data_IF_305567871078
#
_entry.id   IF_305567871078
#
_cell.length_a   1.000
_cell.length_b   1.000
_cell.length_c   1.000
_cell.angle_alpha   90.00
_cell.angle_beta   90.00
_cell.angle_gamma   90.00
#
_symmetry.space_group_name_H-M   'P 1'
#
loop_
_entity.id
_entity.type
_entity.pdbx_description
1 polymer ?
#
# COMPACT_ATOMS: atom_id res chain seq x y z
N UNK A 1 1.24 16.06 -18.05
CA UNK A 1 2.01 15.28 -17.14
C UNK A 1 3.72 15.00 -17.49
N UNK A 2 4.53 15.53 -16.96
CA UNK A 2 5.84 14.99 -17.28
C UNK A 2 6.14 14.42 -16.65
N UNK A 3 6.82 13.52 -16.90
CA UNK A 3 7.62 12.30 -15.69
C UNK A 3 8.75 12.38 -15.44
N UNK A 4 9.64 13.50 -16.10
CA UNK A 4 10.93 14.28 -15.49
C UNK A 4 11.68 14.40 -14.51
N UNK A 5 10.67 14.54 -13.44
CA UNK A 5 10.91 14.65 -12.05
C UNK A 5 11.19 13.45 -11.08
N UNK A 6 10.20 12.16 -11.68
CA UNK A 6 11.01 10.84 -11.45
C UNK A 6 11.77 10.01 -11.99
N UNK A 7 12.00 10.41 -12.97
CA UNK A 7 13.27 9.90 -13.96
C UNK A 7 14.72 10.67 -13.63
N UNK A 8 14.56 11.58 -13.08
CA UNK A 8 15.93 12.26 -12.31
C UNK A 8 16.34 12.10 -10.60
N UNK A 9 14.97 11.29 -10.29
CA UNK A 9 14.75 11.25 -8.63
C UNK A 9 16.18 10.10 -8.47
N UNK A 10 16.55 9.97 -7.07
CA UNK A 10 17.50 9.24 -6.90
C UNK A 10 17.04 7.55 -7.01
N UNK A 11 17.88 6.76 -7.26
CA UNK A 11 17.22 5.13 -7.42
C UNK A 11 16.54 4.51 -6.67
N UNK A 12 16.21 5.28 -5.44
CA UNK A 12 15.51 4.27 -4.32
C UNK A 12 14.13 4.85 -4.77
N UNK A 13 13.98 5.87 -5.21
CA UNK A 13 12.65 6.50 -5.30
C UNK A 13 12.00 5.82 -6.76
N UNK A 14 12.78 5.76 -7.41
CA UNK A 14 12.73 4.61 -8.97
C UNK A 14 11.67 3.28 -8.95
N UNK A 15 12.78 2.66 -7.67
CA UNK A 15 12.93 1.17 -7.51
C UNK A 15 11.28 1.19 -6.54
N UNK A 16 11.09 2.22 -5.36
CA UNK A 16 9.60 2.11 -4.66
C UNK A 16 8.44 2.37 -5.33
N UNK A 17 8.55 3.38 -6.52
CA UNK A 17 7.71 3.45 -7.13
C UNK A 17 7.50 2.31 -8.25
N UNK A 18 8.62 2.15 -9.00
CA UNK A 18 8.11 0.80 -9.62
C UNK A 18 7.62 -0.06 -9.33
N UNK A 19 8.30 -0.56 -7.70
CA UNK A 19 7.06 -1.63 -7.19
C UNK A 19 5.98 -1.54 -6.81
N UNK A 20 5.73 -0.12 -5.76
CA UNK A 20 4.50 -0.09 -4.82
C UNK A 20 3.46 -0.12 -5.88
N UNK A 21 3.35 0.79 -7.31
CA UNK A 21 2.38 1.02 -8.33
C UNK A 21 2.04 -0.11 -8.64
N UNK A 22 2.56 -1.51 -9.45
CA UNK A 22 2.24 -2.89 -9.44
C UNK A 22 1.42 -3.61 -8.40
N UNK A 23 2.33 -3.27 -7.14
CA UNK A 23 1.73 -3.76 -5.48
C UNK A 23 0.18 -3.47 -5.96
N UNK A 24 -0.09 -2.03 -5.82
CA UNK A 24 -1.43 -1.59 -5.68
C UNK A 24 -2.51 -2.14 -6.49
N UNK A 25 -1.57 -2.48 -8.35
CA UNK A 25 -3.01 -3.13 -9.02
C UNK A 25 -3.21 -4.48 -8.36
N UNK A 26 -2.13 -5.02 -8.47
CA UNK A 26 -1.97 -6.52 -8.29
C UNK A 26 -3.11 -6.74 -7.06
N UNK A 27 -2.86 -5.77 -5.90
CA UNK A 27 -3.35 -6.11 -4.14
C UNK A 27 -4.58 -5.94 -4.59
N UNK A 28 -5.55 -4.88 -5.76
CA UNK A 28 -6.62 -4.29 -5.35
C UNK A 28 -7.75 -5.79 -5.59
N UNK A 29 -6.53 -6.60 -7.52
CA UNK A 29 -7.06 -7.61 -8.16
C UNK A 29 -7.10 -8.56 -7.08
N UNK A 30 -5.85 -9.28 -6.49
CA UNK A 30 -6.01 -9.98 -5.18
C UNK A 30 -7.26 -10.05 -4.27
N UNK A 31 -7.62 -8.82 -4.12
CA UNK A 31 -8.49 -8.85 -2.97
C UNK A 31 -10.13 -9.14 -3.95
N UNK A 32 -10.22 -8.97 -4.47
CA UNK A 32 -11.34 -9.09 -5.72
C UNK A 32 -11.47 -10.13 -6.13
N UNK A 33 -10.55 -10.98 -6.58
CA UNK A 33 -10.76 -12.24 -6.84
C UNK A 33 -10.85 -13.38 -5.82
N UNK A 34 -11.32 -14.64 -6.49
CA UNK A 34 -12.08 -16.22 -5.18
C UNK A 34 -10.39 -16.54 -4.59
N UNK A 35 -9.91 -16.55 -3.39
CA UNK A 35 -8.93 -16.89 -2.82
C UNK A 35 -9.32 -18.52 -2.53
N UNK A 36 -7.66 -18.74 -2.14
CA UNK A 36 -7.13 -19.91 -2.16
C UNK A 36 -6.65 -20.97 -3.22
N UNK A 37 -7.41 -19.65 -4.46
CA UNK A 37 -6.69 -20.84 -6.17
C UNK A 37 -5.16 -21.04 -5.77
N UNK A 38 -4.86 -21.83 -6.93
CA UNK A 38 -3.44 -22.11 -7.36
C UNK A 38 -2.54 -20.22 -8.73
N UNK A 39 -3.66 -20.12 -8.90
CA UNK A 39 -3.45 -18.32 -9.00
C UNK A 39 -3.41 -17.11 -8.01
N UNK A 40 -4.24 -17.30 -7.31
CA UNK A 40 -3.79 -16.57 -6.03
C UNK A 40 -2.82 -16.92 -5.15
N UNK A 41 -2.45 -17.66 -4.99
CA UNK A 41 -0.97 -18.29 -4.43
C UNK A 41 0.02 -18.00 -4.90
N UNK A 42 -0.21 -17.65 -6.42
CA UNK A 42 1.47 -17.32 -7.18
C UNK A 42 1.43 -15.76 -7.26
N UNK A 43 0.13 -15.36 -7.63
CA UNK A 43 -0.14 -13.58 -7.48
C UNK A 43 0.46 -13.42 -6.21
N UNK A 44 -0.24 -13.96 -5.00
CA UNK A 44 -0.11 -13.42 -3.54
C UNK A 44 1.39 -13.58 -3.15
N UNK A 45 2.25 -14.34 -3.06
CA UNK A 45 3.73 -14.41 -3.52
C UNK A 45 4.26 -13.25 -4.07
N UNK A 46 3.97 -12.86 -5.39
CA UNK A 46 4.50 -11.71 -6.25
C UNK A 46 4.20 -10.75 -5.69
N UNK A 47 3.05 -10.49 -5.38
CA UNK A 47 2.42 -9.34 -4.18
C UNK A 47 2.96 -9.05 -3.43
N UNK A 48 3.89 -10.34 -2.33
CA UNK A 48 4.66 -10.15 -1.19
C UNK A 48 5.75 -9.75 -1.17
N UNK A 49 6.49 -10.08 -2.81
CA UNK A 49 7.44 -9.67 -3.07
C UNK A 49 7.49 -8.65 -3.18
N UNK A 50 6.87 -8.04 -4.16
CA UNK A 50 6.69 -6.33 -4.51
C UNK A 50 6.77 -5.49 -2.96
N UNK A 51 5.57 -5.57 -2.05
CA UNK A 51 5.97 -5.23 -0.70
C UNK A 51 6.97 -5.11 0.00
N UNK A 52 7.86 -6.02 -0.20
CA UNK A 52 9.10 -5.95 0.68
C UNK A 52 10.04 -4.95 0.36
N UNK A 53 10.53 -5.23 -1.75
CA UNK A 53 11.02 -4.31 -2.35
C UNK A 53 10.09 -3.05 -1.99
N UNK A 54 8.91 -3.07 -1.81
CA UNK A 54 8.66 -1.67 -1.44
C UNK A 54 8.95 -0.58 0.18
N UNK A 55 9.21 -1.75 0.79
CA UNK A 55 9.16 -1.46 2.33
C UNK A 55 10.46 -0.96 2.19
N UNK A 56 11.86 -1.89 1.89
CA UNK A 56 13.23 -1.92 1.71
C UNK A 56 13.82 -0.65 1.51
N UNK A 57 13.41 -0.29 0.00
CA UNK A 57 13.42 0.44 -0.70
C UNK A 57 13.33 1.85 0.24
N UNK A 58 11.64 2.17 0.45
CA UNK A 58 11.77 3.32 1.76
C UNK A 58 12.63 3.81 2.91
N UNK A 59 13.31 2.48 3.49
CA UNK A 59 14.35 3.22 4.21
C UNK A 59 15.29 4.35 3.43
N UNK A 60 15.43 3.82 2.18
CA UNK A 60 16.74 4.89 1.54
C UNK A 60 15.72 6.20 0.91
N UNK A 61 14.84 6.57 1.35
CA UNK A 61 13.89 8.00 1.04
C UNK A 61 13.73 9.03 2.26
N UNK A 62 14.67 9.62 2.25
CA UNK A 62 15.07 10.33 3.63
C UNK A 62 14.31 12.06 3.43
N UNK A 63 13.50 12.05 2.53
CA UNK A 63 12.46 13.30 2.50
C UNK A 63 11.73 14.13 3.46
N UNK A 64 11.60 13.50 4.56
CA UNK A 64 10.96 14.32 5.59
C UNK A 64 12.17 13.90 7.26
N UNK A 65 12.86 14.82 7.20
CA UNK A 65 13.57 14.93 8.24
C UNK A 65 13.57 15.17 9.75
N UNK A 66 12.78 14.59 10.18
CA UNK A 66 12.03 14.85 11.25
C UNK A 66 12.57 14.64 12.97
N UNK A 67 13.00 13.57 12.88
CA UNK A 67 14.05 12.76 13.88
C UNK A 67 15.02 12.08 13.08
N UNK A 68 16.27 12.62 13.55
CA UNK A 68 17.38 11.79 12.93
C UNK A 68 17.13 11.57 11.89
N UNK A 69 17.02 11.53 10.76
CA UNK A 69 16.55 11.35 9.09
C UNK A 69 15.35 10.34 9.13
N UNK A 70 14.87 9.61 10.43
CA UNK A 70 14.07 9.12 10.24
C UNK A 70 12.60 10.22 10.08
N UNK A 71 11.13 9.14 9.85
CA UNK A 71 10.22 9.86 9.50
C UNK A 71 8.82 8.95 9.68
N UNK A 72 7.45 9.46 10.21
CA UNK A 72 6.21 8.10 9.87
C UNK A 72 6.32 6.86 9.12
N UNK A 73 6.74 7.33 7.68
CA UNK A 73 6.81 6.24 7.06
C UNK A 73 7.80 4.98 6.83
N UNK A 74 8.86 5.48 7.81
CA UNK A 74 9.60 4.37 7.91
C UNK A 74 9.31 3.42 9.40
N UNK A 75 8.44 3.68 10.42
CA UNK A 75 7.35 2.94 11.05
C UNK A 75 6.54 2.08 10.04
N UNK A 76 6.11 2.37 8.98
CA UNK A 76 5.13 2.04 8.12
C UNK A 76 5.52 1.23 7.58
N UNK A 77 7.27 0.77 7.04
CA UNK A 77 8.26 -0.12 6.59
C UNK A 77 8.47 -0.73 7.38
N UNK A 78 8.24 -0.98 8.59
CA UNK A 78 8.94 -1.99 9.39
C UNK A 78 7.15 -2.53 9.77
N UNK A 79 5.87 -2.08 9.73
CA UNK A 79 4.69 -2.47 9.89
C UNK A 79 4.68 -3.47 8.38
N UNK A 80 4.83 -2.61 7.63
CA UNK A 80 4.90 -3.86 6.08
C UNK A 80 5.61 -4.97 5.99
N UNK A 81 7.13 -5.06 6.11
CA UNK A 81 7.86 -5.94 6.36
C UNK A 81 7.18 -7.25 7.59
N UNK A 82 6.78 -7.08 8.59
CA UNK A 82 6.31 -7.74 9.73
C UNK A 82 5.17 -8.05 9.49
N UNK A 83 4.10 -7.45 8.66
CA UNK A 83 3.18 -8.04 8.04
C UNK A 83 3.45 -9.10 7.16
N UNK A 84 4.28 -8.74 6.61
CA UNK A 84 4.34 -9.99 5.24
C UNK A 84 4.91 -11.02 5.68
N UNK A 85 6.06 -11.06 6.76
CA UNK A 85 6.66 -11.98 7.32
C UNK A 85 4.88 -12.71 8.07
N UNK A 86 4.14 -12.26 8.65
CA UNK A 86 3.21 -12.84 8.93
C UNK A 86 2.29 -13.26 8.62
N UNK A 87 2.11 -12.88 7.50
CA UNK A 87 0.85 -12.94 6.58
C UNK A 87 1.57 -14.64 5.79
N UNK A 88 3.11 -14.95 5.66
CA UNK A 88 3.42 -16.30 5.46
C UNK A 88 3.52 -17.30 6.53
N UNK A 89 3.72 -16.83 7.52
CA UNK A 89 3.93 -18.02 8.64
C UNK A 89 2.27 -18.24 8.88
N UNK A 90 1.50 -17.29 8.85
CA UNK A 90 -0.05 -17.93 9.07
C UNK A 90 -0.64 -18.52 7.71
N UNK A 91 -0.49 -18.30 6.78
CA UNK A 91 -0.65 -19.02 5.27
C UNK A 91 -0.29 -20.40 5.65
N UNK A 92 1.29 -20.64 5.69
CA UNK A 92 1.43 -21.90 6.23
C UNK A 92 1.26 -22.48 7.47
N UNK A 93 1.05 -22.61 8.35
CA UNK A 93 0.26 -22.44 9.87
C UNK A 93 -1.10 -23.05 8.69
N UNK A 94 -1.95 -23.15 7.75
CA UNK A 94 -3.08 -22.82 7.64
C UNK A 94 -4.31 -21.85 8.40
N UNK A 95 -3.54 -21.01 8.58
CA UNK A 95 -4.83 -19.76 9.68
C UNK A 95 -5.05 -18.84 8.70
N UNK A 96 -6.01 -19.53 8.45
CA UNK A 96 -6.36 -18.20 6.57
C UNK A 96 -7.18 -17.18 7.08
N UNK A 97 -7.88 -17.27 8.79
CA UNK A 97 -8.29 -15.96 9.26
C UNK A 97 -7.37 -14.98 9.56
N UNK A 98 -6.01 -15.22 10.11
CA UNK A 98 -5.29 -14.05 10.55
C UNK A 98 -4.63 -13.89 9.05
N UNK A 99 -3.99 -14.76 8.66
CA UNK A 99 -3.22 -14.25 7.09
C UNK A 99 -4.46 -13.39 5.99
N UNK A 100 -5.56 -13.62 5.96
CA UNK A 100 -6.48 -12.50 5.74
C UNK A 100 -6.57 -11.10 6.24
N UNK A 101 -6.85 -11.01 7.48
CA UNK A 101 -6.67 -10.13 8.60
C UNK A 101 -5.08 -9.18 8.05
N UNK A 102 -4.31 -9.91 8.34
CA UNK A 102 -2.74 -9.31 8.05
C UNK A 102 -2.95 -8.67 6.38
N UNK A 103 -3.19 -9.36 5.02
CA UNK A 103 -3.03 -9.14 3.89
C UNK A 103 -3.72 -7.75 3.17
N UNK A 104 -5.28 -7.53 4.02
CA UNK A 104 -6.01 -6.62 3.78
C UNK A 104 -5.28 -5.58 4.89
N UNK A 105 -4.59 -5.61 6.26
CA UNK A 105 -3.87 -4.35 7.15
C UNK A 105 -2.80 -3.94 6.04
N UNK A 106 -1.87 -4.76 5.58
CA UNK A 106 -1.08 -4.50 4.54
C UNK A 106 -1.83 -3.38 3.30
N UNK A 107 -2.59 -3.88 2.44
CA UNK A 107 -3.52 -3.22 1.45
C UNK A 107 -4.01 -1.70 1.76
N UNK A 108 -4.64 -1.92 2.90
CA UNK A 108 -5.56 -0.68 3.67
C UNK A 108 -4.58 0.27 4.15
N UNK A 109 -3.31 -0.10 5.34
CA UNK A 109 -2.85 0.80 6.12
C UNK A 109 -1.08 1.08 5.75
N UNK A 110 -0.75 -0.01 4.67
CA UNK A 110 0.09 0.00 3.92
C UNK A 110 0.11 0.73 2.85
N UNK A 111 -0.41 0.33 1.67
CA UNK A 111 -0.45 1.14 0.14
C UNK A 111 -1.15 1.92 0.95
N UNK A 112 -2.58 2.28 0.46
CA UNK A 112 -3.33 3.08 1.09
C UNK A 112 -3.53 4.07 1.64
N UNK A 113 -2.88 4.06 3.27
CA UNK A 113 -2.37 4.77 3.84
C UNK A 113 -0.69 5.67 3.52
N UNK A 114 -0.04 4.94 2.76
CA UNK A 114 1.06 5.67 2.41
C UNK A 114 0.79 6.50 1.13
N UNK A 115 -0.43 5.96 -0.27
CA UNK A 115 -0.74 7.07 -1.22
C UNK A 115 -1.34 8.17 -0.39
N UNK A 116 -2.31 8.21 0.94
CA UNK A 116 -2.43 9.37 0.76
C UNK A 116 -1.24 10.09 1.52
N UNK A 117 -0.13 9.73 2.19
CA UNK A 117 1.01 10.44 2.36
C UNK A 117 1.95 11.17 1.14
N UNK A 118 1.58 10.43 0.33
CA UNK A 118 2.42 10.66 -1.22
C UNK A 118 1.80 11.68 -1.53
N UNK A 119 0.25 11.54 -1.56
CA UNK A 119 -0.53 12.86 -2.78
C UNK A 119 -1.10 13.80 -1.59
N UNK A 120 -0.17 14.13 -0.64
CA UNK A 120 -0.23 15.22 0.18
C UNK A 120 0.29 16.92 -0.51
N UNK A 121 -0.54 17.52 -0.64
CA UNK A 121 -0.31 18.47 -1.67
C UNK A 121 1.10 19.34 -1.32
N UNK A 122 2.20 19.80 -2.65
CA UNK A 122 3.08 20.09 -2.29
C UNK A 122 4.53 18.61 -2.68
N UNK A 123 3.96 17.36 -2.30
CA UNK A 123 4.68 16.64 -2.44
C UNK A 123 4.73 16.00 -3.94
N UNK A 124 6.20 15.54 -4.46
CA UNK A 124 6.58 15.31 -5.53
C UNK A 124 5.78 14.74 -6.70
N UNK A 125 4.82 13.56 -6.06
CA UNK A 125 4.10 12.49 -7.03
C UNK A 125 2.98 13.48 -6.47
N UNK A 126 1.88 14.25 -5.98
CA UNK A 126 0.93 15.00 -6.21
C UNK A 126 1.17 15.71 -7.36
N UNK A 127 2.34 16.69 -7.38
CA UNK A 127 2.94 17.45 -8.78
C UNK A 127 2.87 16.91 -9.88
N UNK A 128 3.43 15.90 -9.92
CA UNK A 128 3.43 14.43 -10.88
C UNK A 128 1.83 14.62 -11.93
N UNK A 129 1.12 13.69 -10.76
CA UNK A 129 -0.24 13.30 -10.88
C UNK A 129 -1.23 14.49 -11.10
N UNK A 130 -1.07 15.22 -10.31
CA UNK A 130 -2.35 16.11 -10.70
C UNK A 130 -1.59 17.90 -11.08
N UNK A 131 -1.06 17.96 -12.01
CA UNK A 131 -0.44 18.91 -12.25
C UNK A 131 -1.37 20.20 -12.93
N UNK A 132 -1.73 21.30 -12.16
CA UNK A 132 -2.99 22.43 -12.66
C UNK A 132 -4.49 22.13 -12.32
N UNK A 133 -4.64 20.78 -11.51
CA UNK A 133 -5.61 20.56 -11.07
C UNK A 133 -5.78 20.76 -9.46
N UNK A 134 -5.99 21.95 -8.76
CA UNK A 134 -6.28 21.60 -7.33
C UNK A 134 -7.34 20.64 -6.88
N UNK A 135 -8.37 20.37 -7.42
CA UNK A 135 -9.36 19.70 -7.00
C UNK A 135 -9.19 18.09 -7.17
N UNK A 136 -8.63 17.92 -8.26
CA UNK A 136 -8.22 16.30 -8.55
C UNK A 136 -7.59 15.21 -7.11
N UNK A 137 -6.38 15.70 -6.50
CA UNK A 137 -6.01 15.51 -5.45
C UNK A 137 -7.07 14.97 -4.75
N UNK A 138 -7.53 16.06 -3.70
CA UNK A 138 -8.85 16.04 -3.18
C UNK A 138 -9.99 14.76 -3.72
N UNK A 139 -10.29 14.85 -4.74
CA UNK A 139 -11.00 13.51 -5.03
C UNK A 139 -10.78 12.71 -5.31
N UNK A 140 -9.67 12.06 -5.82
CA UNK A 140 -8.97 11.02 -5.19
C UNK A 140 -9.05 10.16 -4.02
N UNK A 141 -8.38 10.88 -3.24
CA UNK A 141 -8.49 11.18 -1.73
C UNK A 141 -9.92 10.92 -1.23
N UNK A 142 -10.65 11.58 -1.41
CA UNK A 142 -12.49 11.06 -1.23
C UNK A 142 -12.78 9.87 -1.65
N UNK A 143 -12.37 9.79 -2.42
CA UNK A 143 -12.63 8.05 -3.57
C UNK A 143 -12.11 6.81 -2.81
N UNK A 144 -11.20 7.03 -2.50
CA UNK A 144 -10.01 6.26 -1.09
C UNK A 144 -10.46 6.35 -0.32
N UNK A 145 -10.88 7.07 0.57
CA UNK A 145 -11.97 7.38 2.14
C UNK A 145 -13.28 6.62 2.04
N UNK A 146 -13.86 6.63 0.36
CA UNK A 146 -15.16 6.13 0.39
C UNK A 146 -14.78 4.74 0.53
N UNK A 147 -13.94 4.02 -0.54
CA UNK A 147 -13.57 2.60 -0.37
C UNK A 147 -13.34 1.96 0.37
N UNK A 148 -12.61 2.63 1.75
CA UNK A 148 -12.00 2.50 2.73
C UNK A 148 -13.25 2.50 3.72
N UNK A 149 -13.92 3.49 4.21
CA UNK A 149 -15.31 3.32 5.01
C UNK A 149 -15.97 2.15 4.05
N UNK A 150 -16.68 2.19 2.88
CA UNK A 150 -17.40 0.87 2.69
C UNK A 150 -16.75 -0.51 2.67
N UNK A 151 -15.40 -0.62 2.92
CA UNK A 151 -14.61 -1.67 2.96
C UNK A 151 -15.08 -1.87 5.08
N UNK A 152 -14.55 -1.23 5.46
CA UNK A 152 -14.66 -1.30 6.71
C UNK A 152 -16.53 -1.55 7.06
N UNK A 153 -17.42 -1.03 6.59
CA UNK A 153 -19.00 -0.84 6.87
C UNK A 153 -19.53 -2.20 6.51
N UNK A 154 -18.70 -3.26 5.41
CA UNK A 154 -19.12 -4.48 5.06
C UNK A 154 -18.40 -5.47 6.08
N UNK A 155 -17.53 -5.36 6.63
CA UNK A 155 -16.80 -5.93 7.92
C UNK A 155 -17.21 -5.85 8.97
N UNK A 156 -17.73 -4.52 9.70
CA UNK A 156 -18.64 -4.10 10.79
C UNK A 156 -20.31 -4.90 10.68
N UNK A 157 -20.97 -4.72 9.21
CA UNK A 157 -22.43 -5.84 8.99
C UNK A 157 -21.52 -6.77 9.23
N UNK A 158 -21.27 -7.61 8.91
CA UNK A 158 -20.87 -9.34 8.79
C UNK A 158 -20.50 -9.34 10.22
N UNK A 159 -20.30 -8.94 11.08
CA UNK A 159 -19.85 -9.07 12.61
C UNK A 159 -21.80 -8.76 13.37
N UNK A 160 -22.02 -7.99 13.15
CA UNK A 160 -23.55 -7.43 13.61
C UNK A 160 -24.48 -8.90 13.53
N UNK A 161 -23.98 -9.63 12.10
CA UNK A 161 -25.22 -10.72 12.06
C UNK A 161 -24.76 -12.07 12.54
N UNK A 162 -23.65 -11.90 13.27
CA UNK A 162 -22.89 -12.99 13.40
C UNK A 162 -23.22 -13.47 15.41
N UNK A 163 -23.94 -12.15 15.52
CA UNK A 163 -24.53 -11.85 17.22
C UNK A 163 -25.26 -11.64 17.43
#
# INVERSE_FOLDING_TARGET
>A
MTFEPLLNAPIAIQVHVAAVVPAALLGAYLLLRPKGTPGHRLLGKIWLCLMVITALSSFFIHQINMFYGFSPIHLLSLYVLFGCWGAIVNARNHNIKAHKRIVRGLYFGGIVGAGIFTFIPGRMMNKIVFTGDEIAPFAVLAAIALVLLWAVSKELWHRRRLT
#
